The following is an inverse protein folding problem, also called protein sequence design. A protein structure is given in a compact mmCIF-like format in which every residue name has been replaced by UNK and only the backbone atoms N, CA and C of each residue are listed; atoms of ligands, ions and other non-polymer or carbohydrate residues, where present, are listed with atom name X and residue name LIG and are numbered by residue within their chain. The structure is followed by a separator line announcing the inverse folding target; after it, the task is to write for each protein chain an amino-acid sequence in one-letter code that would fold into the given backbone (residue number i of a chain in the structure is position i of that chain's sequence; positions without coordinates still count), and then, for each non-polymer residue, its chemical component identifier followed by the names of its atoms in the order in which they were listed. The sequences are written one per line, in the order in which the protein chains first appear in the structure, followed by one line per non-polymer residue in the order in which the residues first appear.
data_IF_020822890591
#
_entry.id   IF_020822890591
#
_cell.length_a   1.000
_cell.length_b   1.000
_cell.length_c   1.000
_cell.angle_alpha   90.00
_cell.angle_beta   90.00
_cell.angle_gamma   90.00
#
_symmetry.space_group_name_H-M   'P 1'
#
loop_
_entity.id
_entity.type
_entity.pdbx_description
1 polymer ?
#
# COMPACT_ATOMS: atom_id res chain seq x y z
N UNK A 1 21.34 -11.35 -4.74
CA UNK A 1 20.31 -11.02 -3.93
C UNK A 1 19.75 -9.81 -3.68
N UNK A 2 18.73 -9.00 -3.93
CA UNK A 2 18.60 -8.08 -3.49
C UNK A 2 18.38 -7.97 -2.20
N UNK A 3 18.97 -7.21 -1.21
CA UNK A 3 18.93 -7.16 0.07
C UNK A 3 17.65 -5.61 0.54
N UNK A 4 17.33 -5.44 1.77
CA UNK A 4 16.32 -4.64 2.13
C UNK A 4 16.68 -3.50 2.87
N UNK A 5 16.17 -2.38 2.27
CA UNK A 5 16.73 -0.98 2.49
C UNK A 5 16.46 -0.99 4.66
N UNK A 6 17.01 -0.48 5.18
CA UNK A 6 16.95 -0.50 6.81
C UNK A 6 16.47 0.80 6.82
N UNK A 7 16.11 2.15 5.98
CA UNK A 7 15.49 3.05 5.93
C UNK A 7 14.13 2.92 5.60
N UNK A 8 13.76 1.94 4.50
CA UNK A 8 12.60 1.72 3.85
C UNK A 8 11.75 1.04 4.95
N UNK A 9 12.48 -0.25 5.53
CA UNK A 9 11.91 -1.13 6.33
C UNK A 9 11.53 -0.39 7.48
N UNK A 10 12.38 0.52 8.07
CA UNK A 10 12.34 1.36 9.43
C UNK A 10 11.29 2.05 9.32
N UNK A 11 10.94 2.94 7.97
CA UNK A 11 9.63 3.84 7.67
C UNK A 11 8.39 3.26 7.57
N UNK A 12 8.57 1.68 6.60
CA UNK A 12 6.78 0.72 6.94
C UNK A 12 6.96 0.51 8.03
N UNK A 13 7.87 0.15 8.82
CA UNK A 13 7.74 -0.80 10.02
C UNK A 13 6.84 0.28 11.30
N UNK A 14 7.54 1.68 11.03
CA UNK A 14 6.92 2.43 11.97
C UNK A 14 5.46 3.22 11.50
N UNK A 15 5.10 3.95 10.08
CA UNK A 15 4.10 3.46 9.42
C UNK A 15 2.99 2.98 9.84
N UNK A 16 3.11 1.19 9.89
CA UNK A 16 2.36 -0.07 10.57
C UNK A 16 2.08 0.05 11.10
N UNK A 17 3.04 0.55 12.63
CA UNK A 17 3.04 0.81 13.84
C UNK A 17 1.82 1.73 14.10
N UNK A 18 2.34 3.01 13.78
CA UNK A 18 1.17 4.18 13.72
C UNK A 18 -0.08 3.72 13.17
N UNK A 19 -0.42 3.22 12.57
CA UNK A 19 -1.45 2.46 11.86
C UNK A 19 -2.07 2.21 12.82
N UNK A 20 -1.58 0.57 13.09
CA UNK A 20 -2.16 -0.22 14.37
C UNK A 20 -2.64 0.78 15.95
N UNK A 21 -2.10 1.47 16.03
CA UNK A 21 -2.07 2.15 17.07
C UNK A 21 -3.15 3.50 16.69
N UNK A 22 -3.38 4.10 15.86
CA UNK A 22 -4.65 4.60 14.85
C UNK A 22 -6.04 3.59 15.22
N UNK A 23 -5.71 2.34 14.34
CA UNK A 23 -6.66 1.80 14.31
C UNK A 23 -7.37 1.46 15.47
N UNK A 24 -6.76 1.15 16.62
CA UNK A 24 -7.24 0.52 18.00
C UNK A 24 -7.65 1.76 18.65
N UNK A 25 -7.42 3.19 18.59
CA UNK A 25 -8.06 4.41 19.14
C UNK A 25 -9.38 4.50 18.32
N UNK A 26 -9.10 4.16 17.00
CA UNK A 26 -10.53 4.51 15.99
C UNK A 26 -11.54 2.98 17.07
N UNK A 27 -11.18 1.90 17.26
CA UNK A 27 -12.27 0.67 17.68
C UNK A 27 -12.51 1.11 19.07
N UNK A 28 -11.60 1.61 19.90
CA UNK A 28 -12.22 1.91 21.35
C UNK A 28 -13.06 3.25 21.73
N UNK A 29 -12.85 4.08 20.19
CA UNK A 29 -13.81 5.07 20.53
C UNK A 29 -14.54 5.08 19.17
N UNK A 30 -15.33 4.01 18.91
CA UNK A 30 -16.45 3.46 17.79
C UNK A 30 -17.90 3.79 18.29
N UNK A 31 -18.57 4.10 17.99
CA UNK A 31 -20.31 4.00 18.08
C UNK A 31 -20.52 2.37 18.54
N UNK A 32 -21.28 2.49 19.75
CA UNK A 32 -22.06 1.40 19.72
C UNK A 32 -23.23 0.81 19.18
N UNK A 33 -23.85 2.17 18.50
CA UNK A 33 -25.17 1.69 17.77
C UNK A 33 -24.71 1.69 16.67
N UNK A 34 -25.30 0.06 15.72
CA UNK A 34 -24.79 -0.54 14.53
C UNK A 34 -25.74 0.13 13.36
N UNK A 35 -25.03 0.89 12.61
CA UNK A 35 -25.79 1.24 11.66
C UNK A 35 -26.60 -0.08 10.50
N UNK A 36 -27.66 -0.13 10.20
CA UNK A 36 -28.06 -1.39 8.88
C UNK A 36 -27.14 -0.89 7.86
N UNK A 37 -26.75 -2.21 7.61
CA UNK A 37 -26.23 -2.39 5.83
C UNK A 37 -27.07 -2.07 4.90
N UNK A 38 -26.33 -1.65 4.30
CA UNK A 38 -26.95 -1.35 2.79
C UNK A 38 -27.05 -2.57 1.83
N UNK A 39 -27.47 -3.66 1.41
CA UNK A 39 -27.60 -4.15 0.09
C UNK A 39 -26.97 -3.65 -1.12
N UNK A 40 -25.54 -4.18 -1.62
CA UNK A 40 -25.11 -4.12 -3.06
C UNK A 40 -23.87 -3.02 -2.85
N UNK A 41 -23.72 -2.39 -1.64
CA UNK A 41 -22.14 -1.83 -1.10
C UNK A 41 -21.14 -2.50 -1.07
N UNK A 42 -21.03 -4.10 -1.08
CA UNK A 42 -20.01 -4.69 -1.06
C UNK A 42 -19.29 -5.21 -2.25
N UNK A 43 -19.84 -4.11 -3.39
CA UNK A 43 -18.45 -4.16 -4.06
C UNK A 43 -17.29 -5.40 -5.03
N UNK A 44 -18.24 -6.93 -4.71
CA UNK A 44 -17.13 -7.83 -5.16
C UNK A 44 -16.90 -8.42 -6.14
N UNK A 45 -17.91 -8.08 -6.98
CA UNK A 45 -16.89 -7.55 -8.50
C UNK A 45 -15.87 -7.64 -8.96
N UNK A 46 -15.87 -5.79 -8.70
CA UNK A 46 -14.84 -5.03 -9.04
C UNK A 46 -13.53 -5.03 -7.89
N UNK A 47 -13.72 -6.02 -7.12
CA UNK A 47 -12.54 -7.15 -5.92
C UNK A 47 -12.08 -7.94 -6.77
N UNK A 48 -12.79 -9.09 -7.18
CA UNK A 48 -12.67 -10.53 -8.11
C UNK A 48 -11.63 -9.90 -9.66
N UNK A 49 -12.18 -8.96 -10.38
CA UNK A 49 -11.37 -7.78 -11.42
C UNK A 49 -9.90 -7.59 -10.90
N UNK A 50 -9.92 -6.84 -9.73
CA UNK A 50 -8.81 -6.65 -8.73
C UNK A 50 -8.00 -7.36 -8.85
N UNK A 51 -8.05 -8.53 -8.16
CA UNK A 51 -7.14 -10.43 -7.76
C UNK A 51 -6.91 -10.27 -9.12
N UNK A 52 -7.93 -10.76 -10.01
CA UNK A 52 -6.75 -10.98 -11.68
C UNK A 52 -5.76 -10.40 -12.11
N UNK A 53 -5.99 -8.88 -11.78
CA UNK A 53 -5.40 -7.73 -12.46
C UNK A 53 -3.58 -7.87 -11.51
N UNK A 54 -3.67 -8.01 -10.15
CA UNK A 54 -3.11 -8.08 -9.11
C UNK A 54 -2.21 -9.41 -9.58
N UNK A 55 -2.48 -10.01 -9.79
CA UNK A 55 -2.25 -11.60 -9.24
C UNK A 55 -1.50 -12.15 -10.83
N UNK A 56 -1.88 -11.39 -11.98
CA UNK A 56 -1.36 -11.73 -13.21
C UNK A 56 0.17 -10.56 -13.36
N UNK A 57 -0.19 -9.68 -12.62
CA UNK A 57 1.28 -8.38 -12.56
C UNK A 57 2.23 -9.55 -11.99
N UNK A 58 1.91 -9.85 -10.46
CA UNK A 58 2.23 -10.54 -9.39
C UNK A 58 3.49 -11.77 -10.41
N UNK A 59 2.43 -12.10 -10.76
CA UNK A 59 3.22 -13.44 -11.57
C UNK A 59 3.67 -13.57 -12.66
N UNK A 60 3.86 -12.39 -13.77
CA UNK A 60 4.92 -11.81 -14.72
C UNK A 60 5.65 -11.52 -14.18
N UNK A 61 5.53 -10.22 -13.34
CA UNK A 61 6.74 -9.40 -12.35
C UNK A 61 7.80 -10.96 -12.09
N UNK A 62 7.39 -11.82 -10.95
CA UNK A 62 8.05 -13.21 -10.65
C UNK A 62 8.69 -13.52 -11.70
N UNK A 63 7.81 -14.37 -12.73
CA UNK A 63 8.63 -14.77 -13.42
C UNK A 63 10.11 -14.42 -14.50
N UNK A 64 9.64 -12.54 -14.47
CA UNK A 64 10.94 -11.84 -15.49
C UNK A 64 12.02 -11.39 -14.24
N UNK A 65 12.11 -11.00 -12.54
CA UNK A 65 12.94 -10.61 -12.28
C UNK A 65 13.80 -12.02 -11.42
N UNK A 66 14.81 -11.90 -11.33
CA UNK A 66 15.76 -13.12 -10.78
C UNK A 66 15.65 -13.29 -9.02
N UNK A 67 14.90 -12.37 -8.57
CA UNK A 67 14.13 -12.75 -7.44
C UNK A 67 13.12 -13.50 -7.54
N UNK A 68 12.51 -13.94 -8.27
CA UNK A 68 10.80 -14.67 -8.26
C UNK A 68 9.75 -14.00 -7.39
N UNK A 69 9.31 -14.55 -6.77
CA UNK A 69 8.33 -14.44 -5.76
C UNK A 69 8.52 -13.09 -4.84
N UNK A 70 10.01 -12.77 -4.46
CA UNK A 70 10.54 -11.85 -3.53
C UNK A 70 10.46 -10.30 -4.03
N UNK A 71 9.83 -10.21 -5.60
CA UNK A 71 9.38 -9.48 -5.85
C UNK A 71 8.57 -8.49 -4.93
N UNK A 72 7.79 -9.15 -4.49
CA UNK A 72 6.69 -8.65 -3.57
C UNK A 72 7.38 -7.45 -2.21
N UNK A 73 8.52 -7.77 -2.14
CA UNK A 73 9.56 -6.97 -1.36
C UNK A 73 9.99 -5.82 -1.96
N UNK A 74 10.26 -5.85 -3.72
CA UNK A 74 10.60 -5.00 -4.43
C UNK A 74 10.37 -3.33 -3.42
N UNK A 75 9.58 -2.93 -3.38
CA UNK A 75 9.25 -1.16 -2.43
C UNK A 75 10.45 -1.19 -1.60
N UNK A 76 10.75 -2.68 -0.63
CA UNK A 76 11.47 -2.13 0.63
C UNK A 76 13.29 -2.61 0.25
N UNK A 77 13.66 -2.72 -1.26
CA UNK A 77 14.52 -3.22 -1.74
C UNK A 77 15.97 -2.07 -1.94
N UNK A 78 17.12 -2.51 -1.63
CA UNK A 78 17.88 -1.20 -1.50
C UNK A 78 18.08 -0.44 -2.94
N UNK A 79 17.21 -1.04 -4.26
CA UNK A 79 18.16 -0.38 -5.50
C UNK A 79 16.76 0.07 -5.83
N UNK A 80 15.47 0.32 -5.19
CA UNK A 80 14.81 1.20 -5.63
C UNK A 80 15.13 2.28 -4.33
N UNK A 81 15.33 2.73 -3.16
CA UNK A 81 16.09 3.42 -2.13
C UNK A 81 17.12 4.26 -2.60
N UNK A 82 18.10 3.45 -3.15
CA UNK A 82 18.92 4.25 -3.78
C UNK A 82 18.70 5.28 -5.63
N UNK A 83 17.79 4.65 -5.92
CA UNK A 83 17.05 6.13 -7.50
C UNK A 83 16.41 6.65 -6.34
N UNK A 84 15.51 6.53 -5.66
CA UNK A 84 14.91 7.87 -4.83
C UNK A 84 16.23 8.49 -3.84
N UNK A 85 17.26 8.07 -3.40
CA UNK A 85 18.56 9.11 -3.07
C UNK A 85 19.12 9.84 -4.33
N UNK A 86 19.96 8.74 -5.28
CA UNK A 86 20.27 9.70 -6.34
C UNK A 86 19.29 10.63 -7.10
N UNK A 87 17.98 10.27 -7.03
CA UNK A 87 17.17 11.48 -7.72
C UNK A 87 17.21 12.80 -6.91
N UNK A 88 16.99 12.70 -5.29
CA UNK A 88 17.21 13.99 -4.42
C UNK A 88 18.54 14.47 -4.96
N UNK A 89 19.19 13.85 -5.27
CA UNK A 89 20.82 14.39 -5.09
C UNK A 89 21.25 14.94 -6.50
N UNK A 90 20.45 14.69 -7.51
CA UNK A 90 20.58 15.07 -9.03
C UNK A 90 20.31 16.73 -9.19
N UNK A 91 20.57 17.64 -8.23
CA UNK A 91 20.29 19.19 -7.80
C UNK A 91 19.03 19.32 -8.17
N UNK A 92 19.01 20.44 -8.33
CA UNK A 92 17.94 21.74 -8.26
C UNK A 92 17.34 22.60 -9.53
N UNK A 93 17.43 21.75 -10.61
CA UNK A 93 16.98 22.35 -11.83
C UNK A 93 15.80 22.15 -11.87
N UNK A 94 14.89 22.65 -12.97
CA UNK A 94 13.17 22.92 -12.70
C UNK A 94 12.77 21.38 -13.25
N UNK A 95 13.46 20.71 -13.79
CA UNK A 95 12.48 19.51 -14.12
C UNK A 95 12.97 18.49 -12.97
N UNK A 96 14.10 18.46 -12.52
CA UNK A 96 14.81 17.87 -11.21
C UNK A 96 14.32 18.15 -9.87
N UNK A 97 13.57 19.13 -10.14
CA UNK A 97 12.30 19.63 -8.93
C UNK A 97 11.15 18.89 -9.16
N UNK A 98 10.51 19.15 -10.33
CA UNK A 98 9.33 18.08 -10.93
C UNK A 98 9.43 16.59 -10.51
N UNK A 99 10.59 15.84 -10.35
CA UNK A 99 10.54 14.58 -10.20
C UNK A 99 10.66 14.14 -9.25
N UNK A 100 11.70 15.02 -8.16
CA UNK A 100 11.69 15.36 -6.57
C UNK A 100 9.92 15.29 -6.12
N UNK A 101 9.17 16.11 -6.19
CA UNK A 101 8.07 16.46 -6.00
C UNK A 101 7.26 15.38 -6.00
N UNK A 102 7.40 15.04 -7.58
CA UNK A 102 6.64 13.40 -8.07
C UNK A 102 6.69 12.09 -6.76
N UNK A 103 8.48 12.14 -6.92
CA UNK A 103 8.61 11.24 -5.93
C UNK A 103 7.98 11.15 -4.20
N UNK A 104 8.57 12.16 -4.35
CA UNK A 104 8.16 12.47 -2.79
C UNK A 104 6.27 11.85 -2.23
N UNK A 105 5.52 12.64 -3.85
CA UNK A 105 3.99 12.04 -3.55
C UNK A 105 3.87 10.74 -3.45
N UNK A 106 4.68 10.35 -4.33
CA UNK A 106 4.67 8.82 -4.58
C UNK A 106 4.72 8.17 -3.32
N UNK A 107 6.34 8.26 -2.59
CA UNK A 107 6.46 7.77 -1.42
C UNK A 107 5.97 7.95 -0.25
N UNK A 108 4.93 8.93 -0.38
CA UNK A 108 4.03 9.43 0.75
C UNK A 108 3.07 8.41 0.75
N UNK A 109 2.39 8.92 -0.68
CA UNK A 109 1.65 7.16 -0.97
C UNK A 109 2.01 5.76 -0.52
N UNK A 110 3.04 5.53 -0.83
CA UNK A 110 3.45 4.34 -0.12
C UNK A 110 3.50 3.99 1.11
N UNK A 111 4.14 4.83 1.99
CA UNK A 111 3.86 5.27 3.31
C UNK A 111 2.60 5.39 3.78
N UNK A 112 1.58 6.09 3.74
CA UNK A 112 0.20 5.97 3.56
C UNK A 112 -0.50 4.78 3.77
N UNK A 113 0.01 3.94 2.89
CA UNK A 113 -0.93 2.60 2.70
C UNK A 113 0.08 1.53 4.08
N UNK A 114 1.02 1.69 4.27
CA UNK A 114 1.21 1.16 5.31
C UNK A 114 1.10 1.11 6.46
N UNK A 115 0.95 2.94 6.68
CA UNK A 115 -0.07 2.87 7.35
C UNK A 115 -1.46 2.32 7.56
N UNK A 116 -2.40 2.66 6.40
CA UNK A 116 -3.67 2.01 6.11
C UNK A 116 -3.92 0.95 6.62
N UNK A 117 -3.21 0.12 6.11
CA UNK A 117 -3.27 -1.44 6.37
C UNK A 117 -2.76 -1.57 7.57
N UNK A 118 -1.79 -1.15 8.46
CA UNK A 118 -2.00 -1.09 10.05
C UNK A 118 -3.16 -1.03 10.64
N UNK A 119 -3.89 0.34 10.32
CA UNK A 119 -5.03 0.83 10.68
C UNK A 119 -6.07 -0.18 10.45
N UNK A 120 -6.07 -0.87 9.44
CA UNK A 120 -6.98 -1.65 9.17
C UNK A 120 -7.48 -2.93 9.99
N UNK A 121 -6.80 -3.00 10.32
CA UNK A 121 -6.27 -4.43 11.72
C UNK A 121 -7.69 -4.04 12.66
N UNK A 122 -7.35 -3.23 13.35
CA UNK A 122 -8.24 -3.11 14.47
C UNK A 122 -9.29 -1.97 13.73
N UNK A 123 -9.35 -1.25 13.44
CA UNK A 123 -10.51 -0.52 13.14
C UNK A 123 -11.46 -1.21 12.00
N UNK A 124 -11.34 -2.46 11.18
CA UNK A 124 -11.72 -3.26 10.74
C UNK A 124 -13.17 -4.22 11.84
N UNK A 125 -12.37 -4.20 13.08
CA UNK A 125 -13.44 -4.73 14.04
C UNK A 125 -14.22 -3.84 14.72
N UNK A 126 -14.31 -2.47 14.30
CA UNK A 126 -15.87 -1.79 14.12
C UNK A 126 -16.93 -2.31 13.70
N UNK A 127 -17.94 -2.81 14.31
CA UNK A 127 -19.14 -3.09 13.12
C UNK A 127 -19.35 -2.06 11.90
N UNK A 128 -19.35 -0.73 12.21
CA UNK A 128 -19.82 -0.32 11.72
C UNK A 128 -18.72 0.43 10.69
N UNK A 129 -17.33 0.44 10.42
CA UNK A 129 -16.41 -0.12 9.69
C UNK A 129 -16.84 -0.42 8.48
N UNK A 130 -17.15 -1.85 8.77
CA UNK A 130 -17.01 -2.93 7.50
C UNK A 130 -18.46 -3.33 7.12
N UNK A 131 -19.62 -2.51 7.65
CA UNK A 131 -21.00 -3.20 7.37
C UNK A 131 -21.44 -2.29 5.87
N UNK A 132 -21.06 -1.15 5.42
CA UNK A 132 -20.85 -0.83 3.89
C UNK A 132 -19.28 -0.97 3.63
N UNK A 133 -19.01 -1.26 3.67
CA UNK A 133 -17.33 -1.42 3.05
C UNK A 133 -16.85 -2.11 2.05
N UNK A 134 -16.22 -2.03 1.32
CA UNK A 134 -15.94 -2.88 0.23
C UNK A 134 -15.47 -4.12 0.92
N UNK A 135 -16.32 -5.85 0.08
CA UNK A 135 -16.94 -6.68 1.02
C UNK A 135 -17.07 -7.02 1.92
N UNK A 136 -17.68 -6.15 2.26
CA UNK A 136 -18.81 -6.27 3.68
C UNK A 136 -19.87 -7.06 3.67
N UNK A 137 -20.84 -6.86 4.45
CA UNK A 137 -20.84 -6.79 5.90
C UNK A 137 -19.79 -7.01 7.19
N UNK A 138 -18.93 -8.32 6.40
CA UNK A 138 -18.10 -9.11 7.39
C UNK A 138 -16.27 -8.62 7.29
N UNK A 139 -16.15 -8.72 8.64
CA UNK A 139 -14.38 -8.38 8.48
C UNK A 139 -13.49 -8.98 7.37
N UNK A 140 -13.63 -10.56 7.14
CA UNK A 140 -12.61 -11.40 6.35
C UNK A 140 -12.84 -10.51 5.18
N UNK A 141 -14.37 -10.60 4.65
CA UNK A 141 -14.19 -9.62 3.09
C UNK A 141 -14.20 -8.27 3.42
N UNK A 142 -14.34 -7.41 4.10
CA UNK A 142 -13.95 -5.91 4.19
C UNK A 142 -12.35 -6.00 4.16
N UNK A 143 -11.72 -6.99 4.86
CA UNK A 143 -10.04 -6.82 4.76
C UNK A 143 -9.49 -7.34 3.49
N UNK A 144 -10.07 -8.27 2.92
CA UNK A 144 -9.63 -8.68 1.63
C UNK A 144 -9.60 -7.48 0.61
N UNK A 145 -10.64 -7.35 0.26
CA UNK A 145 -11.11 -6.00 -0.14
C UNK A 145 -9.79 -4.77 -0.18
N UNK A 146 -9.65 -4.52 0.81
CA UNK A 146 -9.34 -2.91 1.28
C UNK A 146 -7.30 -3.64 1.26
N UNK A 147 -6.95 -4.38 1.36
CA UNK A 147 -5.72 -5.18 1.40
C UNK A 147 -5.91 -5.58 -0.42
N UNK A 148 -6.70 -5.74 -0.90
CA UNK A 148 -6.05 -5.81 -1.90
C UNK A 148 -5.90 -4.81 -2.80
N UNK A 149 -6.74 -3.72 -2.36
CA UNK A 149 -6.61 -2.20 -3.19
C UNK A 149 -4.98 -1.72 -2.60
N UNK A 150 -4.62 -2.34 -1.89
CA UNK A 150 -3.54 -2.17 -0.42
C UNK A 150 -2.62 -2.75 -2.34
N UNK A 151 -2.55 -3.96 -2.20
CA UNK A 151 -1.59 -4.51 -3.06
C UNK A 151 -1.78 -3.63 -4.30
N UNK A 152 -2.32 -3.67 -4.86
CA UNK A 152 -2.71 -3.06 -6.57
C UNK A 152 -1.99 -1.31 -6.40
N UNK A 153 -2.31 -0.76 -5.56
CA UNK A 153 -2.05 0.27 -5.17
C UNK A 153 -0.01 0.51 -5.31
N UNK A 154 0.05 -0.34 -4.72
CA UNK A 154 1.89 -0.45 -3.41
C UNK A 154 2.59 -1.36 -5.17
N UNK A 155 1.55 -1.86 -6.03
CA UNK A 155 2.33 -2.43 -7.19
C UNK A 155 2.19 -1.07 -8.12
N UNK A 156 1.43 -0.19 -7.80
CA UNK A 156 1.25 0.95 -9.07
C UNK A 156 2.33 1.98 -8.76
N UNK A 157 2.44 2.15 -7.35
CA UNK A 157 3.48 3.20 -6.67
C UNK A 157 4.65 2.52 -7.25
N UNK A 158 5.34 1.60 -6.79
CA UNK A 158 6.89 1.02 -6.89
C UNK A 158 6.91 0.80 -8.61
N UNK A 159 5.93 0.77 -9.55
CA UNK A 159 6.15 0.76 -10.73
C UNK A 159 6.18 2.09 -11.71
N UNK A 160 5.61 2.83 -10.65
CA UNK A 160 5.47 4.39 -11.44
C UNK A 160 7.13 4.95 -10.82
N UNK A 161 7.20 4.75 -9.31
CA UNK A 161 8.52 5.47 -8.62
C UNK A 161 9.95 4.74 -9.74
N UNK A 162 9.89 3.04 -9.64
CA UNK A 162 11.18 3.49 -11.09
C UNK A 162 10.95 3.69 -12.21
N UNK A 163 9.87 4.26 -13.08
CA UNK A 163 9.83 4.81 -13.81
C UNK A 163 10.14 6.77 -14.14
N UNK A 164 9.78 7.13 -12.83
CA UNK A 164 9.88 8.43 -12.47
C UNK A 164 11.55 8.59 -12.12
N UNK A 165 12.34 7.66 -11.11
CA UNK A 165 13.58 8.30 -10.55
C UNK A 165 14.69 7.99 -11.32
N UNK A 166 15.49 8.58 -11.25
CA UNK A 166 17.01 8.12 -12.08
C UNK A 166 17.68 6.89 -11.72
N UNK A 167 18.65 6.55 -12.37
CA UNK A 167 19.46 5.26 -12.28
C UNK A 167 20.18 5.44 -11.32
N UNK A 168 20.36 4.76 -10.07
CA UNK A 168 21.30 5.06 -9.09
C UNK A 168 22.55 4.72 -9.55
#
# INVERSE_FOLDING_TARGET
MTTLSRTAVLVAAAATTLGLASGLSWYLNRDEEINPHTPGTEAWIPHLIVLAVVAVWFWFAARRSPQGWKVILAPLGRPIAARIAATYRAGFGPLNLLRCLVVAVIVTLEVFMAWRIGQQVFAGLDPNFVHDAWGGPSYPGAMFCHYLDGALLYAVCHTLLRAVTVKA
#
